data_IF_432519511376
#
_entry.id   IF_432519511376
#
_cell.length_a   1.000
_cell.length_b   1.000
_cell.length_c   1.000
_cell.angle_alpha   90.00
_cell.angle_beta   90.00
_cell.angle_gamma   90.00
#
_symmetry.space_group_name_H-M   'P 1'
#
loop_
_entity.id
_entity.type
_entity.pdbx_description
1 polymer ?
#
# COMPACT_ATOMS: atom_id res chain seq x y z
N UNK A 1 -57.25 17.12 22.31
CA UNK A 1 -56.01 16.50 21.70
C UNK A 1 -55.15 17.38 20.66
N UNK A 2 -55.86 18.30 20.25
CA UNK A 2 -54.90 19.24 19.86
C UNK A 2 -53.85 20.06 20.86
N UNK A 3 -54.57 20.31 22.23
CA UNK A 3 -54.38 20.67 23.53
C UNK A 3 -52.57 20.30 24.16
N UNK A 4 -52.73 18.92 23.93
CA UNK A 4 -51.50 18.08 24.54
C UNK A 4 -50.68 18.29 23.61
N UNK A 5 -50.78 18.27 22.16
CA UNK A 5 -49.97 18.01 21.49
C UNK A 5 -48.94 19.38 21.16
N UNK A 6 -49.71 20.77 21.51
CA UNK A 6 -49.62 22.04 21.60
C UNK A 6 -48.23 22.06 23.26
N UNK A 7 -48.53 21.27 24.43
CA UNK A 7 -48.12 20.80 25.34
C UNK A 7 -46.45 20.33 25.20
N UNK A 8 -46.94 19.40 24.09
CA UNK A 8 -45.49 18.57 23.84
C UNK A 8 -44.84 19.37 23.18
N UNK A 9 -44.84 19.99 22.42
CA UNK A 9 -44.19 20.89 21.50
C UNK A 9 -43.73 21.95 22.12
N UNK A 10 -44.27 22.63 22.95
CA UNK A 10 -43.75 23.69 23.86
C UNK A 10 -42.82 23.16 24.94
N UNK A 11 -42.90 21.73 25.25
CA UNK A 11 -41.99 21.04 26.33
C UNK A 11 -40.50 21.35 25.97
N UNK A 12 -40.25 22.16 27.59
CA UNK A 12 -38.68 22.59 27.12
C UNK A 12 -37.69 21.10 26.37
N UNK A 13 -37.86 19.97 26.74
CA UNK A 13 -37.26 18.79 26.79
C UNK A 13 -37.02 18.67 25.00
N UNK A 14 -38.46 18.62 25.11
CA UNK A 14 -38.62 18.60 23.16
C UNK A 14 -37.73 19.26 22.43
N UNK A 15 -38.13 20.62 22.38
CA UNK A 15 -37.70 21.82 22.12
C UNK A 15 -35.69 21.88 21.93
N UNK A 16 -35.45 21.28 23.07
CA UNK A 16 -33.81 21.23 23.37
C UNK A 16 -33.57 19.93 22.85
N UNK A 17 -34.20 18.39 22.60
CA UNK A 17 -34.04 17.66 21.72
C UNK A 17 -34.15 17.82 20.18
N UNK A 18 -34.89 19.21 19.73
CA UNK A 18 -35.24 19.24 18.19
C UNK A 18 -33.62 20.05 18.06
N UNK A 19 -33.42 20.71 19.23
CA UNK A 19 -32.47 21.61 18.42
C UNK A 19 -30.92 21.20 18.13
N UNK A 20 -30.89 19.92 19.51
CA UNK A 20 -29.48 19.33 19.22
C UNK A 20 -29.64 17.89 17.79
N UNK A 21 -30.32 17.45 17.60
CA UNK A 21 -31.00 17.26 16.36
C UNK A 21 -30.41 17.96 14.78
N UNK A 22 -30.86 18.99 14.98
CA UNK A 22 -30.50 20.07 13.57
C UNK A 22 -29.25 20.13 14.04
N UNK A 23 -28.35 20.98 15.18
CA UNK A 23 -27.14 21.24 15.29
C UNK A 23 -26.20 20.44 15.08
N UNK A 24 -26.44 18.67 15.21
CA UNK A 24 -25.92 17.59 14.73
C UNK A 24 -26.09 17.33 13.11
N UNK A 25 -27.03 17.55 12.70
CA UNK A 25 -27.11 17.96 10.99
C UNK A 25 -26.55 18.85 10.71
N UNK A 26 -26.31 19.84 10.99
CA UNK A 26 -25.96 20.91 10.34
C UNK A 26 -23.99 20.52 10.23
N UNK A 27 -23.51 20.16 11.91
CA UNK A 27 -22.73 19.57 11.83
C UNK A 27 -22.16 18.59 11.11
N UNK A 28 -22.83 17.34 10.83
CA UNK A 28 -22.09 16.56 9.92
C UNK A 28 -22.55 16.82 8.18
N UNK A 29 -23.21 17.85 7.78
CA UNK A 29 -23.19 18.69 6.60
C UNK A 29 -22.07 19.55 6.21
N UNK A 30 -21.69 20.18 6.86
CA UNK A 30 -20.29 21.11 7.31
C UNK A 30 -19.34 20.18 7.17
N UNK A 31 -19.12 18.52 7.93
CA UNK A 31 -17.99 18.09 8.07
C UNK A 31 -18.01 17.62 6.86
N UNK A 32 -18.77 17.13 5.99
CA UNK A 32 -18.96 16.54 4.98
C UNK A 32 -18.67 17.47 3.12
N UNK A 33 -18.88 18.66 3.70
CA UNK A 33 -18.66 19.55 2.78
C UNK A 33 -17.23 19.89 2.68
N UNK A 34 -16.75 19.97 3.87
CA UNK A 34 -15.50 20.28 4.00
C UNK A 34 -14.28 18.93 3.59
N UNK A 35 -14.71 17.68 3.85
CA UNK A 35 -14.50 16.67 3.41
C UNK A 35 -14.72 16.25 2.08
N UNK A 36 -15.58 16.62 1.20
CA UNK A 36 -15.68 16.97 0.01
C UNK A 36 -14.84 17.45 -0.95
N UNK A 37 -14.53 19.10 -0.19
CA UNK A 37 -14.04 20.10 -0.64
C UNK A 37 -11.96 19.19 -0.61
N UNK A 38 -11.83 18.73 0.59
CA UNK A 38 -10.38 17.93 0.57
C UNK A 38 -10.21 17.48 -0.22
N UNK A 39 -11.09 16.50 -0.21
CA UNK A 39 -11.20 14.83 -1.64
C UNK A 39 -10.86 15.94 -3.14
N UNK A 40 -11.94 16.85 -3.28
CA UNK A 40 -11.19 17.60 -4.31
C UNK A 40 -10.15 18.48 -4.41
N UNK A 41 -9.95 18.52 -3.44
CA UNK A 41 -8.16 19.90 -3.81
C UNK A 41 -7.03 18.65 -3.49
N UNK A 42 -7.00 17.41 -2.97
CA UNK A 42 -6.34 16.07 -3.40
C UNK A 42 -6.46 15.61 -4.51
N UNK A 43 -7.51 15.15 -5.27
CA UNK A 43 -7.66 14.66 -6.55
C UNK A 43 -6.74 15.71 -7.41
N UNK A 44 -7.02 17.21 -7.71
CA UNK A 44 -6.32 18.04 -7.94
C UNK A 44 -4.96 17.92 -8.05
N UNK A 45 -4.05 17.69 -6.69
CA UNK A 45 -3.07 17.32 -6.75
C UNK A 45 -2.07 16.45 -7.07
N UNK A 46 -3.28 14.84 -7.34
CA UNK A 46 -3.12 13.84 -7.65
C UNK A 46 -2.77 14.26 -9.07
N UNK A 47 -3.83 14.82 -10.08
CA UNK A 47 -3.30 14.83 -11.16
C UNK A 47 -2.49 15.92 -11.57
N UNK A 48 -2.10 16.80 -11.07
CA UNK A 48 -1.19 17.94 -11.07
C UNK A 48 0.17 16.88 -11.20
N UNK A 49 0.54 16.11 -9.94
CA UNK A 49 1.80 15.03 -10.03
C UNK A 49 1.91 14.23 -10.89
N UNK A 50 0.74 13.94 -11.62
CA UNK A 50 0.80 12.73 -12.55
C UNK A 50 1.32 13.55 -13.93
N UNK A 51 0.67 14.48 -14.05
CA UNK A 51 1.31 15.52 -15.34
C UNK A 51 2.78 15.28 -15.46
N UNK A 52 3.50 16.00 -14.26
CA UNK A 52 4.61 16.03 -14.37
C UNK A 52 5.67 14.55 -14.57
N UNK A 53 4.77 13.67 -14.01
CA UNK A 53 5.29 12.48 -14.05
C UNK A 53 5.76 11.89 -15.56
N UNK A 54 4.46 12.52 -16.46
CA UNK A 54 4.59 12.49 -18.01
C UNK A 54 5.51 13.09 -18.49
N UNK A 55 6.45 14.08 -18.30
CA UNK A 55 7.27 14.85 -18.69
C UNK A 55 8.52 14.05 -18.98
N UNK A 56 8.97 13.45 -20.34
CA UNK A 56 10.23 12.73 -20.26
C UNK A 56 11.30 13.40 -19.80
N UNK A 57 11.55 14.64 -19.65
CA UNK A 57 12.86 15.26 -19.54
C UNK A 57 13.01 14.88 -17.72
N UNK A 58 12.03 15.41 -16.93
CA UNK A 58 12.10 15.29 -15.89
C UNK A 58 12.32 13.89 -15.53
N UNK A 59 14.01 13.20 -14.58
CA UNK A 59 13.75 12.43 -13.88
C UNK A 59 13.90 12.10 -12.46
N UNK A 60 13.82 10.62 -12.35
CA UNK A 60 13.03 10.72 -10.85
C UNK A 60 13.48 11.24 -9.17
N UNK A 61 14.55 11.64 -9.41
CA UNK A 61 15.23 12.36 -8.22
C UNK A 61 14.92 14.06 -8.59
N UNK A 62 14.61 14.41 -9.54
CA UNK A 62 13.77 15.74 -9.66
C UNK A 62 13.04 15.78 -9.07
N UNK A 63 11.91 15.11 -9.57
CA UNK A 63 10.32 14.71 -9.35
C UNK A 63 10.46 14.39 -7.95
N UNK A 64 10.89 13.69 -6.77
CA UNK A 64 11.10 13.50 -5.96
C UNK A 64 11.48 14.57 -4.86
N UNK A 65 12.31 15.56 -5.12
CA UNK A 65 12.72 16.79 -4.51
C UNK A 65 11.90 17.96 -4.90
N UNK A 66 11.12 17.97 -5.71
CA UNK A 66 10.69 19.26 -6.47
C UNK A 66 9.00 18.83 -6.14
N UNK A 67 8.53 17.77 -6.23
CA UNK A 67 7.16 17.40 -6.09
C UNK A 67 6.83 17.13 -4.14
N UNK A 68 5.15 17.45 -4.08
CA UNK A 68 4.95 17.34 -2.36
C UNK A 68 4.61 15.82 -2.87
N UNK A 69 4.57 14.65 -2.43
CA UNK A 69 4.16 13.54 -2.31
C UNK A 69 3.42 13.45 -1.44
N UNK A 70 3.26 13.63 -0.42
CA UNK A 70 1.74 13.30 1.35
C UNK A 70 1.17 13.96 0.62
N UNK A 71 0.22 13.10 1.55
CA UNK A 71 -1.53 13.22 0.80
C UNK A 71 -2.13 12.56 2.23
N UNK A 72 -3.42 13.60 2.57
CA UNK A 72 -4.15 13.15 3.60
C UNK A 72 -4.94 11.63 2.92
N UNK A 73 -5.05 11.46 1.73
CA UNK A 73 -5.68 9.91 1.40
C UNK A 73 -4.23 9.58 1.17
N UNK A 74 -4.36 8.44 2.02
CA UNK A 74 -3.41 7.37 1.51
C UNK A 74 -3.20 6.57 0.16
N UNK A 75 -4.61 6.57 -0.37
CA UNK A 75 -4.43 5.85 -1.79
C UNK A 75 -3.80 6.71 -3.03
N UNK A 76 -4.34 7.69 -2.88
CA UNK A 76 -3.33 8.85 -3.95
C UNK A 76 -2.21 8.61 -3.51
N UNK A 77 -1.60 8.86 -2.11
CA UNK A 77 -0.20 8.55 -1.95
C UNK A 77 0.58 7.41 -2.39
N UNK A 78 -0.27 6.10 -1.64
CA UNK A 78 0.43 4.78 -2.58
C UNK A 78 0.35 4.97 -4.30
N UNK A 79 -0.54 5.27 -4.59
CA UNK A 79 -0.46 5.49 -6.22
C UNK A 79 0.58 6.39 -6.86
N UNK A 80 1.04 7.64 -5.99
CA UNK A 80 1.83 8.53 -6.58
C UNK A 80 3.10 7.93 -6.31
N UNK A 81 3.32 7.84 -5.22
CA UNK A 81 5.10 6.64 -4.74
C UNK A 81 5.32 5.62 -5.49
N UNK A 82 4.43 5.05 -6.03
CA UNK A 82 4.57 3.71 -7.14
C UNK A 82 4.94 4.23 -7.99
N UNK A 83 4.17 4.84 -8.65
CA UNK A 83 4.59 5.58 -10.14
C UNK A 83 5.80 5.71 -9.99
N UNK A 84 6.55 7.05 -8.99
CA UNK A 84 7.57 7.38 -9.25
C UNK A 84 8.74 6.30 -8.56
N UNK A 85 8.38 4.95 -8.11
CA UNK A 85 9.30 4.15 -7.46
C UNK A 85 9.54 3.11 -8.94
N UNK A 86 8.49 3.20 -9.60
CA UNK A 86 8.38 2.51 -10.84
C UNK A 86 9.59 3.13 -12.22
N UNK A 87 9.14 4.83 -11.89
CA UNK A 87 10.25 5.13 -12.74
C UNK A 87 11.77 5.74 -12.50
N UNK A 88 11.93 5.76 -11.09
CA UNK A 88 13.25 5.10 -10.78
C UNK A 88 13.83 3.99 -11.04
N UNK A 89 12.87 2.80 -10.46
CA UNK A 89 13.51 1.49 -11.54
C UNK A 89 13.76 1.59 -12.56
N UNK A 90 12.77 1.85 -13.77
CA UNK A 90 13.14 2.36 -15.29
C UNK A 90 14.35 2.96 -15.87
N UNK A 91 14.93 4.11 -14.79
CA UNK A 91 16.23 4.73 -14.59
C UNK A 91 17.05 4.26 -14.37
N UNK A 92 17.28 3.34 -13.47
CA UNK A 92 18.25 2.23 -12.74
C UNK A 92 18.52 3.20 -11.66
N UNK A 93 17.72 3.98 -10.71
CA UNK A 93 17.95 4.58 -9.54
C UNK A 93 17.52 3.23 -8.51
N UNK A 94 17.71 2.22 -8.08
CA UNK A 94 17.80 1.54 -7.46
C UNK A 94 17.68 1.96 -5.83
N UNK A 95 18.83 3.07 -5.53
CA UNK A 95 18.31 3.59 -4.11
C UNK A 95 16.68 4.25 -4.01
N UNK A 96 16.37 5.50 -4.74
CA UNK A 96 14.98 6.14 -4.39
C UNK A 96 14.11 5.09 -4.63
N UNK A 97 14.72 4.02 -5.39
CA UNK A 97 12.93 3.24 -5.78
C UNK A 97 12.68 1.99 -4.99
N UNK A 98 14.17 1.89 -4.33
CA UNK A 98 13.73 0.89 -2.58
C UNK A 98 12.81 1.77 -1.61
N UNK A 99 14.14 3.06 -1.12
CA UNK A 99 13.17 4.06 -0.09
C UNK A 99 11.82 3.70 -0.62
N UNK A 100 11.27 4.18 -1.74
CA UNK A 100 9.92 4.30 -2.08
C UNK A 100 8.89 3.25 -1.82
N UNK A 101 9.40 2.28 -2.12
CA UNK A 101 8.84 0.65 -1.97
C UNK A 101 8.80 0.15 -0.36
N UNK A 102 9.84 0.73 0.42
CA UNK A 102 10.03 0.57 1.70
C UNK A 102 9.00 1.13 2.89
N UNK A 103 8.96 2.62 1.94
CA UNK A 103 8.29 3.97 2.23
C UNK A 103 6.28 3.38 2.58
N UNK A 104 6.10 2.85 1.11
CA UNK A 104 4.85 2.33 0.90
C UNK A 104 4.58 0.85 1.37
N UNK A 105 5.45 0.12 1.85
CA UNK A 105 5.30 -1.09 2.71
C UNK A 105 4.83 -1.17 3.88
N UNK A 106 5.41 -0.26 4.31
CA UNK A 106 5.67 0.44 5.98
C UNK A 106 4.34 0.54 6.28
N UNK A 107 3.58 2.02 5.43
CA UNK A 107 2.68 2.81 5.80
C UNK A 107 1.62 1.69 5.35
N UNK A 108 1.32 0.82 4.76
CA UNK A 108 0.06 -0.09 4.76
C UNK A 108 0.17 -1.04 5.80
N UNK A 109 1.12 -1.41 6.77
CA UNK A 109 0.76 -1.76 7.73
C UNK A 109 0.26 -1.22 8.86
N UNK A 110 0.12 -0.11 8.87
CA UNK A 110 -0.05 1.02 9.74
C UNK A 110 -1.83 1.00 9.76
N UNK A 111 -2.54 1.32 8.21
CA UNK A 111 -3.46 1.67 7.94
C UNK A 111 -4.31 0.78 8.38
N UNK A 112 -5.88 1.10 8.36
CA UNK A 112 -6.60 0.22 8.47
C UNK A 112 -7.76 -0.48 7.40
N UNK A 113 -7.45 -1.05 6.15
CA UNK A 113 -8.08 -1.28 5.32
C UNK A 113 -8.06 -2.80 5.35
N UNK A 114 -9.00 -3.11 4.57
CA UNK A 114 -9.21 -4.74 4.55
C UNK A 114 -8.45 -5.75 4.22
N UNK A 115 -8.91 -6.59 5.00
CA UNK A 115 -7.19 -7.82 5.35
C UNK A 115 -6.69 -8.15 3.81
N UNK A 116 -8.07 -8.28 2.91
CA UNK A 116 -7.56 -9.20 1.51
C UNK A 116 -6.12 -7.72 0.54
N UNK A 117 -7.00 -6.45 0.58
CA UNK A 117 -6.34 -5.08 0.33
C UNK A 117 -4.84 -5.55 0.82
N UNK A 118 -4.74 -5.50 1.98
CA UNK A 118 -3.60 -5.29 2.94
C UNK A 118 -2.99 -6.21 2.54
N UNK A 119 -3.20 -7.54 2.23
CA UNK A 119 -2.29 -9.01 2.01
C UNK A 119 -1.66 -8.90 0.08
N UNK A 120 -2.90 -8.37 -0.89
CA UNK A 120 -1.99 -7.78 -2.25
C UNK A 120 -1.09 -6.53 -2.29
N UNK A 121 -1.33 -5.64 -1.45
CA UNK A 121 -0.65 -4.76 -1.60
C UNK A 121 1.02 -4.98 -0.62
N UNK A 122 0.91 -6.01 0.15
CA UNK A 122 2.11 -5.93 1.05
C UNK A 122 2.97 -7.24 0.08
N UNK A 123 2.30 -7.87 -0.71
CA UNK A 123 2.73 -8.95 -1.53
C UNK A 123 3.83 -8.36 -2.80
N UNK A 124 2.63 -7.25 -2.92
CA UNK A 124 3.05 -6.10 -4.43
C UNK A 124 4.65 -5.49 -4.28
N UNK A 125 4.12 -4.86 -3.03
CA UNK A 125 5.55 -4.19 -2.34
C UNK A 125 6.57 -5.24 -2.13
N UNK A 126 6.14 -5.91 -0.96
CA UNK A 126 7.31 -6.85 -1.24
C UNK A 126 8.28 -7.47 -1.97
N UNK A 127 7.37 -7.85 -3.34
CA UNK A 127 8.01 -8.49 -4.19
C UNK A 127 8.66 -7.54 -4.89
N UNK A 128 8.75 -6.05 -5.15
CA UNK A 128 9.46 -4.85 -5.78
C UNK A 128 10.65 -4.94 -4.86
N UNK A 129 10.63 -4.70 -3.46
CA UNK A 129 11.63 -4.52 -2.53
C UNK A 129 12.92 -5.75 -2.70
N UNK A 130 12.38 -7.05 -2.94
CA UNK A 130 13.13 -8.17 -2.83
C UNK A 130 13.70 -7.99 -4.45
N UNK A 131 13.37 -7.64 -5.10
CA UNK A 131 14.17 -7.51 -6.67
C UNK A 131 14.71 -6.51 -6.78
N UNK A 132 14.83 -5.68 -6.04
CA UNK A 132 15.27 -4.42 -6.07
C UNK A 132 16.73 -4.68 -5.36
N UNK A 133 16.53 -5.28 -4.24
CA UNK A 133 17.96 -6.29 -3.27
C UNK A 133 18.57 -7.04 -4.66
N UNK A 134 17.94 -7.77 -4.88
CA UNK A 134 18.70 -8.86 -6.22
C UNK A 134 19.68 -7.88 -7.15
N UNK A 135 18.60 -6.69 -7.65
CA UNK A 135 19.43 -5.87 -8.70
C UNK A 135 20.85 -5.24 -8.28
N UNK A 136 21.03 -4.75 -6.97
CA UNK A 136 21.81 -4.01 -6.04
C UNK A 136 22.88 -5.16 -6.04
N UNK A 137 22.39 -6.27 -5.96
CA UNK A 137 23.38 -7.06 -5.52
C UNK A 137 23.60 -7.39 -3.84
N UNK A 138 22.75 -6.81 -3.18
CA UNK A 138 22.46 -6.66 -1.68
C UNK A 138 21.89 -7.99 -1.23
N UNK A 139 22.57 -8.43 -0.78
CA UNK A 139 22.60 -9.81 0.12
C UNK A 139 21.51 -9.92 1.26
N UNK A 140 22.44 -8.64 2.39
CA UNK A 140 22.00 -8.89 3.56
C UNK A 140 21.04 -7.79 3.83
N UNK A 141 20.61 -6.62 3.36
CA UNK A 141 19.66 -5.85 2.78
C UNK A 141 18.32 -6.94 2.60
N UNK A 142 18.36 -7.40 1.49
CA UNK A 142 17.14 -9.00 1.25
C UNK A 142 17.05 -9.70 1.95
N UNK A 143 17.32 -10.13 2.38
CA UNK A 143 17.78 -11.55 3.69
C UNK A 143 16.99 -10.57 4.59
N UNK A 144 17.27 -9.92 5.24
CA UNK A 144 17.10 -8.99 6.70
C UNK A 144 15.62 -8.86 5.93
N UNK A 145 15.11 -8.00 5.11
CA UNK A 145 13.60 -7.78 4.92
C UNK A 145 12.77 -9.33 4.95
N UNK A 146 13.62 -10.26 4.38
CA UNK A 146 12.52 -11.52 3.87
C UNK A 146 12.14 -11.95 5.64
N UNK A 147 13.44 -11.96 6.29
CA UNK A 147 13.95 -12.36 7.42
C UNK A 147 12.29 -11.91 8.66
N UNK A 148 12.22 -10.48 8.63
CA UNK A 148 11.34 -9.84 9.34
C UNK A 148 10.39 -9.38 8.94
N UNK A 149 10.00 -10.04 7.80
CA UNK A 149 8.58 -10.31 6.91
C UNK A 149 7.61 -11.21 7.31
N UNK A 150 6.61 -11.47 8.18
CA UNK A 150 5.44 -11.92 8.61
C UNK A 150 5.13 -12.72 7.77
N UNK A 151 4.71 -12.40 6.12
CA UNK A 151 3.66 -12.96 5.20
C UNK A 151 4.16 -14.23 4.93
N UNK A 152 3.29 -15.31 5.64
CA UNK A 152 2.82 -16.61 5.18
C UNK A 152 1.94 -16.63 4.19
N UNK A 153 2.91 -16.61 2.90
CA UNK A 153 1.58 -16.98 1.16
C UNK A 153 2.53 -17.48 0.49
N UNK A 154 1.87 -18.42 -0.10
CA UNK A 154 3.12 -19.21 -1.65
C UNK A 154 3.60 -17.49 -2.33
N UNK A 155 3.31 -16.67 -2.84
CA UNK A 155 3.46 -16.13 -3.23
C UNK A 155 4.94 -15.36 -2.59
N UNK A 156 4.88 -15.35 -1.40
CA UNK A 156 6.26 -14.61 -0.50
C UNK A 156 7.35 -15.81 -0.56
N UNK A 157 7.10 -17.15 -0.40
CA UNK A 157 7.61 -18.10 -0.01
C UNK A 157 8.13 -18.57 -1.46
N UNK A 158 7.47 -17.97 -2.84
CA UNK A 158 8.56 -18.74 -4.00
C UNK A 158 9.17 -17.57 -4.40
N UNK A 159 8.96 -16.35 -3.97
CA UNK A 159 10.16 -14.92 -3.99
C UNK A 159 11.25 -14.90 -3.09
N UNK A 160 10.64 -15.91 -1.82
CA UNK A 160 12.25 -15.67 -1.13
C UNK A 160 13.29 -16.76 -1.62
N UNK A 161 12.18 -17.83 -2.25
CA UNK A 161 13.08 -19.17 -2.16
C UNK A 161 14.25 -18.22 -4.05
N UNK A 162 13.69 -17.82 -4.82
CA UNK A 162 14.24 -17.20 -6.04
C UNK A 162 15.29 -15.93 -5.39
N UNK A 163 15.00 -15.33 -4.11
CA UNK A 163 16.10 -14.35 -4.05
C UNK A 163 17.50 -15.20 -3.37
N UNK A 164 16.83 -16.70 -2.61
CA UNK A 164 18.38 -16.97 -2.07
C UNK A 164 18.80 -17.80 -2.89
N UNK A 165 18.01 -18.29 -4.18
CA UNK A 165 18.47 -19.05 -5.21
C UNK A 165 19.28 -18.20 -6.16
N UNK A 166 19.19 -16.85 -6.12
CA UNK A 166 20.24 -15.68 -6.96
C UNK A 166 21.44 -15.97 -6.44
N UNK A 167 21.34 -15.82 -5.18
CA UNK A 167 22.88 -15.52 -4.08
C UNK A 167 23.08 -16.81 -3.78
N UNK A 168 23.18 -18.08 -4.85
CA UNK A 168 23.60 -19.03 -4.43
C UNK A 168 23.49 -19.62 -2.90
N UNK A 169 22.40 -19.67 -1.64
CA UNK A 169 21.95 -19.83 -0.77
C UNK A 169 20.98 -21.02 -1.10
N UNK A 170 21.57 -22.04 -1.37
CA UNK A 170 20.72 -23.39 -1.91
C UNK A 170 19.98 -24.08 -0.50
N UNK A 171 21.04 -23.95 0.54
CA UNK A 171 19.70 -24.63 1.12
C UNK A 171 18.45 -23.29 2.05
N UNK A 172 18.81 -22.10 2.14
CA UNK A 172 17.07 -21.27 2.15
C UNK A 172 16.48 -21.15 1.19
N UNK A 173 17.21 -21.22 -0.05
CA UNK A 173 16.17 -21.30 -1.44
C UNK A 173 15.77 -22.39 -1.47
N UNK A 174 15.89 -23.51 -1.20
CA UNK A 174 15.10 -25.59 -1.11
C UNK A 174 13.95 -25.25 0.21
N UNK A 175 14.25 -24.49 1.74
CA UNK A 175 13.55 -24.13 2.35
C UNK A 175 12.32 -23.47 2.32
N UNK A 176 12.41 -22.15 1.46
CA UNK A 176 11.45 -21.47 0.84
C UNK A 176 10.74 -22.61 -0.02
N UNK A 177 11.02 -23.06 -0.90
CA UNK A 177 10.28 -23.62 -2.11
C UNK A 177 9.40 -25.06 -1.62
N UNK A 178 10.25 -25.16 -0.37
CA UNK A 178 9.34 -26.57 0.39
C UNK A 178 8.19 -25.99 0.89
N UNK A 179 8.38 -24.55 1.75
CA UNK A 179 7.12 -23.88 2.70
C UNK A 179 6.11 -23.34 1.13
N UNK A 180 6.22 -23.31 0.52
CA UNK A 180 5.89 -22.39 -0.98
C UNK A 180 4.83 -23.90 -1.16
N UNK A 181 5.42 -25.55 -1.62
CA UNK A 181 4.83 -26.77 -1.84
C UNK A 181 3.63 -27.10 -0.72
N UNK A 182 3.68 -26.49 0.62
CA UNK A 182 2.66 -26.55 1.69
C UNK A 182 1.57 -26.39 1.34
N UNK A 183 1.43 -25.29 0.99
CA UNK A 183 0.06 -24.27 -0.10
C UNK A 183 -0.75 -24.99 -0.63
N UNK A 184 -2.19 -25.22 -0.52
CA UNK A 184 -3.28 -25.48 -1.78
C UNK A 184 -3.09 -25.00 -2.65
N UNK A 185 -2.32 -26.04 -3.96
CA UNK A 185 -1.79 -25.74 -5.53
C UNK A 185 -1.93 -26.69 -5.77
N UNK A 186 -2.32 -26.38 -7.21
CA UNK A 186 -2.53 -27.42 -8.39
C UNK A 186 -1.20 -28.20 -8.59
N UNK A 187 -1.26 -29.30 -9.22
CA UNK A 187 -0.49 -30.06 -10.21
C UNK A 187 0.70 -29.19 -10.94
N UNK A 188 0.11 -28.19 -12.00
CA UNK A 188 1.25 -27.58 -12.53
C UNK A 188 1.88 -26.30 -11.67
N UNK A 189 1.12 -26.00 -11.10
CA UNK A 189 1.92 -24.71 -9.95
C UNK A 189 2.81 -25.79 -8.61
N UNK A 190 2.86 -26.95 -8.36
CA UNK A 190 3.62 -27.47 -8.12
C UNK A 190 5.37 -28.11 -8.65
N UNK A 191 4.80 -28.73 -9.95
CA UNK A 191 5.75 -28.78 -10.84
C UNK A 191 6.45 -27.16 -11.23
N UNK A 192 6.04 -26.32 -11.33
CA UNK A 192 6.80 -24.91 -11.76
C UNK A 192 7.59 -24.66 -10.11
N UNK A 193 7.00 -24.98 -9.12
CA UNK A 193 7.92 -25.09 -8.18
C UNK A 193 9.29 -25.83 -8.17
N UNK A 194 8.82 -26.89 -8.35
CA UNK A 194 10.11 -28.38 -8.51
C UNK A 194 10.99 -27.86 -9.34
N UNK A 195 10.77 -26.86 -10.55
CA UNK A 195 11.54 -27.06 -11.69
C UNK A 195 12.73 -25.96 -10.77
N UNK A 196 12.23 -24.90 -10.21
CA UNK A 196 13.14 -23.57 -10.16
C UNK A 196 14.08 -23.94 -8.67
N UNK A 197 13.46 -25.00 -8.00
CA UNK A 197 14.34 -26.28 -6.28
C UNK A 197 15.53 -26.36 -7.37
N UNK A 198 16.81 -25.16 -6.60
CA UNK A 198 18.16 -26.46 -6.48
C UNK A 198 18.07 -27.57 -6.46
N UNK A 199 18.89 -28.43 -7.72
CA UNK A 199 19.07 -29.85 -7.03
C UNK A 199 19.70 -30.37 -6.26
N UNK A 200 19.53 -30.88 -5.34
CA UNK A 200 20.71 -31.78 -4.06
C UNK A 200 22.01 -32.56 -5.18
#
# INVERSE_FOLDING_TARGET
MLDRILDFLRNRYFIGAVILIIVFIIVNSVMGYYSSKANEAEFKKFVEINEEFSVDESDSDTLFNELDLDFESYGYELITKTILAKKAVDEGNFDLALKLFIEMYELILDKNISKDTKNILKEQYAENIVRIYMEKNDFDGGSNFIKENTNDSLRFHELAGDFYKFFEKNEDSVFHYDKALTFDIDEAQKNIINLKKPKE
#
